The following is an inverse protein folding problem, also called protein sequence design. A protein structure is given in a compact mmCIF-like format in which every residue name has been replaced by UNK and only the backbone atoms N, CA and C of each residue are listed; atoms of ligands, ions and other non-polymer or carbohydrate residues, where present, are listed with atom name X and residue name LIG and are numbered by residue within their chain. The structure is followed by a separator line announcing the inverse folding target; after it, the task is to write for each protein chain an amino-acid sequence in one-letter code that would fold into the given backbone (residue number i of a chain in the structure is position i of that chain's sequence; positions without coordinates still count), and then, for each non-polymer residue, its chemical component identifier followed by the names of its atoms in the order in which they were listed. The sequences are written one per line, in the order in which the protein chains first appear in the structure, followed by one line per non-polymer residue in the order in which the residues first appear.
data_IF_345729547639
#
_entry.id   IF_345729547639
#
_cell.length_a   1.000
_cell.length_b   1.000
_cell.length_c   1.000
_cell.angle_alpha   90.00
_cell.angle_beta   90.00
_cell.angle_gamma   90.00
#
_symmetry.space_group_name_H-M   'P 1'
#
loop_
_entity.id
_entity.type
_entity.pdbx_description
1 polymer ?
#
# COMPACT_ATOMS: atom_id res chain seq x y z
N UNK A 1 -23.51 -40.67 -15.28
CA UNK A 1 -23.35 -40.07 -14.85
C UNK A 1 -22.38 -38.91 -15.18
N UNK A 2 -22.69 -37.53 -15.29
CA UNK A 2 -21.93 -36.56 -15.51
C UNK A 2 -20.85 -36.06 -14.84
N UNK A 3 -19.77 -36.24 -14.88
CA UNK A 3 -18.71 -35.45 -13.55
C UNK A 3 -19.06 -34.17 -13.97
N UNK A 4 -19.55 -33.53 -12.79
CA UNK A 4 -19.45 -31.60 -12.91
C UNK A 4 -18.56 -31.42 -12.14
N UNK A 5 -17.04 -31.41 -13.29
CA UNK A 5 -15.71 -30.56 -12.59
C UNK A 5 -16.66 -28.88 -12.02
N UNK A 6 -16.85 -29.15 -10.84
CA UNK A 6 -16.79 -27.70 -10.24
C UNK A 6 -15.50 -27.44 -9.99
N UNK A 7 -15.61 -26.24 -10.96
CA UNK A 7 -13.97 -25.30 -11.02
C UNK A 7 -14.62 -24.46 -10.26
N UNK A 8 -13.72 -24.49 -9.00
CA UNK A 8 -13.53 -23.48 -7.73
C UNK A 8 -13.81 -22.02 -8.34
N UNK A 9 -14.28 -21.55 -9.44
CA UNK A 9 -14.04 -20.16 -9.54
C UNK A 9 -14.64 -19.48 -7.98
N UNK A 10 -13.77 -18.38 -7.45
CA UNK A 10 -13.76 -17.98 -6.17
C UNK A 10 -14.48 -16.43 -6.85
N UNK A 11 -15.32 -16.55 -6.00
CA UNK A 11 -16.38 -15.56 -6.32
C UNK A 11 -16.31 -13.75 -6.48
N UNK A 12 -16.53 -12.89 -6.88
CA UNK A 12 -16.13 -11.62 -7.25
C UNK A 12 -16.18 -10.89 -6.01
N UNK A 13 -17.13 -11.54 -5.21
CA UNK A 13 -17.10 -10.82 -3.83
C UNK A 13 -15.83 -11.33 -2.75
N UNK A 14 -15.78 -12.71 -3.09
CA UNK A 14 -14.25 -12.96 -2.10
C UNK A 14 -12.78 -12.48 -2.68
N UNK A 15 -12.82 -11.85 -4.02
CA UNK A 15 -11.67 -11.54 -4.81
C UNK A 15 -11.59 -10.01 -4.11
N UNK A 16 -12.70 -9.47 -4.03
CA UNK A 16 -12.75 -8.55 -3.49
C UNK A 16 -12.45 -8.24 -2.51
N UNK A 17 -13.12 -8.84 -1.49
CA UNK A 17 -12.31 -9.10 -0.18
C UNK A 17 -11.27 -9.40 0.44
N UNK A 18 -10.50 -10.18 -0.72
CA UNK A 18 -9.28 -10.54 -0.66
C UNK A 18 -8.31 -9.29 -1.03
N UNK A 19 -9.20 -8.83 -1.61
CA UNK A 19 -8.03 -7.45 -2.20
C UNK A 19 -7.95 -6.24 -1.22
N UNK A 20 -9.00 -6.14 0.02
CA UNK A 20 -9.50 -5.12 0.68
C UNK A 20 -8.69 -5.50 1.50
N UNK A 21 -8.32 -7.03 2.04
CA UNK A 21 -7.66 -7.17 3.12
C UNK A 21 -6.40 -7.38 2.85
N UNK A 22 -6.32 -7.06 1.63
CA UNK A 22 -4.64 -7.42 1.40
C UNK A 22 -4.12 -6.32 1.23
N UNK A 23 -4.69 -4.84 0.51
CA UNK A 23 -4.59 -3.35 1.46
C UNK A 23 -4.47 -2.82 2.53
N UNK A 24 -5.26 -3.41 3.47
CA UNK A 24 -5.51 -2.83 4.92
C UNK A 24 -3.75 -3.83 5.58
N UNK A 25 -4.15 -5.31 5.51
CA UNK A 25 -2.81 -5.49 5.65
C UNK A 25 -1.07 -4.78 5.55
N UNK A 26 -1.31 -4.69 3.81
CA UNK A 26 -0.16 -3.57 3.71
C UNK A 26 0.19 -2.16 4.07
N UNK A 27 -0.93 -1.38 4.48
CA UNK A 27 -1.12 -0.22 5.12
C UNK A 27 -0.64 -0.24 6.45
N UNK A 28 -1.42 -1.63 7.85
CA UNK A 28 -0.68 -1.86 8.62
C UNK A 28 0.64 -2.06 8.80
N UNK A 29 1.52 -2.66 7.94
CA UNK A 29 2.83 -2.91 8.14
C UNK A 29 3.57 -1.48 7.76
N UNK A 30 2.78 -0.90 6.52
CA UNK A 30 3.78 0.30 6.23
C UNK A 30 3.87 1.13 7.39
N UNK A 31 2.63 1.27 7.92
CA UNK A 31 2.50 2.04 9.12
C UNK A 31 3.41 1.63 10.27
N UNK A 32 3.17 0.49 10.55
CA UNK A 32 4.40 -0.40 11.89
C UNK A 32 5.93 0.30 11.18
N UNK A 33 6.06 0.11 10.22
CA UNK A 33 7.83 0.40 10.38
C UNK A 33 7.86 1.89 10.02
N UNK A 34 7.12 2.62 9.70
CA UNK A 34 7.04 4.03 9.54
C UNK A 34 7.09 4.83 11.00
N UNK A 35 6.25 4.50 12.23
CA UNK A 35 6.12 3.91 13.74
C UNK A 35 7.50 3.69 14.19
N UNK A 36 7.95 2.86 13.50
CA UNK A 36 9.14 2.21 14.19
C UNK A 36 10.31 3.07 13.66
N UNK A 37 10.21 3.60 12.85
CA UNK A 37 11.34 4.55 12.03
C UNK A 37 11.47 6.44 12.92
N UNK A 38 9.86 6.04 13.21
CA UNK A 38 9.46 7.74 13.66
C UNK A 38 9.99 7.68 15.24
N UNK A 39 10.03 6.40 15.93
CA UNK A 39 10.59 6.37 17.24
C UNK A 39 12.34 6.05 17.23
N UNK A 40 12.56 5.61 16.23
CA UNK A 40 14.71 5.54 16.13
C UNK A 40 14.78 6.98 15.41
N UNK A 41 14.12 8.12 15.34
CA UNK A 41 14.87 9.15 14.48
C UNK A 41 14.55 10.22 15.81
N UNK A 42 15.41 11.06 15.63
CA UNK A 42 15.99 12.03 16.88
C UNK A 42 14.41 13.13 16.12
N UNK A 43 14.43 13.75 17.41
CA UNK A 43 13.19 14.74 17.06
C UNK A 43 13.45 15.97 16.80
N UNK A 44 12.89 17.22 15.94
CA UNK A 44 11.72 16.88 15.39
C UNK A 44 11.25 15.83 14.30
N UNK A 45 10.34 15.10 14.13
CA UNK A 45 10.17 14.45 13.02
C UNK A 45 9.55 15.06 12.04
N UNK A 46 9.69 15.22 10.47
CA UNK A 46 8.62 15.71 9.89
C UNK A 46 8.39 14.96 8.66
N UNK A 47 7.44 15.65 7.78
CA UNK A 47 6.76 14.51 6.71
C UNK A 47 6.57 13.66 6.74
N UNK A 48 6.25 12.48 6.23
CA UNK A 48 5.72 11.43 6.70
C UNK A 48 6.12 10.58 8.22
N UNK A 49 6.99 10.87 8.60
CA UNK A 49 7.45 10.30 10.01
C UNK A 49 6.44 11.01 10.97
N UNK A 50 6.30 12.50 10.65
CA UNK A 50 5.60 12.86 11.55
C UNK A 50 4.15 12.71 12.27
N UNK A 51 2.89 12.13 11.90
CA UNK A 51 2.05 11.54 11.94
C UNK A 51 1.93 9.98 10.78
N UNK A 52 2.60 9.14 11.11
CA UNK A 52 2.84 7.90 10.45
C UNK A 52 1.18 7.16 9.87
N UNK A 53 0.55 7.16 11.10
CA UNK A 53 -0.74 6.47 10.65
C UNK A 53 -1.39 7.07 9.57
N UNK A 54 -1.62 8.68 10.09
CA UNK A 54 -2.72 9.43 9.28
C UNK A 54 -1.97 9.60 7.46
N UNK A 55 -0.47 9.49 7.59
CA UNK A 55 0.02 9.66 6.06
C UNK A 55 -0.02 8.68 5.76
N UNK A 56 -0.09 7.48 6.08
CA UNK A 56 -0.49 6.05 5.59
C UNK A 56 -1.51 5.60 5.13
N UNK A 57 -2.77 5.92 5.78
CA UNK A 57 -4.38 6.16 5.41
C UNK A 57 -4.73 6.53 4.70
N UNK A 58 -4.21 8.22 4.84
CA UNK A 58 -4.71 9.35 4.02
C UNK A 58 -4.16 9.58 2.40
N UNK A 59 -2.40 9.27 2.29
CA UNK A 59 -2.31 9.51 1.00
C UNK A 59 -1.11 7.94 0.44
N UNK A 60 -0.56 7.44 1.27
CA UNK A 60 -0.29 5.97 0.58
C UNK A 60 -1.02 4.96 0.37
N UNK A 61 -2.21 4.88 1.59
CA UNK A 61 -3.45 3.94 0.35
C UNK A 61 -3.85 4.49 -0.96
N UNK A 62 -4.32 5.24 -0.60
CA UNK A 62 -4.80 6.66 -1.59
C UNK A 62 -4.35 6.13 -3.04
N UNK A 63 -3.05 6.51 -2.62
CA UNK A 63 -2.42 6.56 -3.98
C UNK A 63 -1.96 5.28 -4.83
N UNK A 64 -1.87 4.49 -3.38
CA UNK A 64 -1.99 2.55 -4.15
C UNK A 64 -2.84 2.07 -4.52
N UNK A 65 -3.98 2.49 -4.53
CA UNK A 65 -5.13 2.22 -5.17
C UNK A 65 -5.20 2.89 -7.18
N UNK A 66 -5.16 3.85 -6.92
CA UNK A 66 -4.82 5.22 -8.02
C UNK A 66 -3.92 3.86 -8.77
N UNK A 67 -2.69 4.06 -8.33
CA UNK A 67 -1.58 2.94 -8.98
C UNK A 67 -2.17 1.01 -9.77
N UNK A 68 -2.73 0.89 -8.51
CA UNK A 68 -3.43 -0.50 -9.30
C UNK A 68 -4.63 -0.38 -10.35
N UNK A 69 -5.29 1.18 -10.05
CA UNK A 69 -6.37 1.37 -11.44
C UNK A 69 -5.35 1.41 -12.79
N UNK A 70 -4.65 2.30 -12.59
CA UNK A 70 -3.89 2.47 -13.41
C UNK A 70 -2.78 0.80 -14.25
N UNK A 71 -2.26 0.44 -13.56
CA UNK A 71 -1.83 -1.04 -14.16
C UNK A 71 -2.76 -1.34 -14.89
N UNK A 72 -3.78 -1.61 -14.65
CA UNK A 72 -5.34 -2.38 -14.90
C UNK A 72 -5.51 -1.88 -16.19
N UNK A 73 -5.26 -0.19 -15.59
CA UNK A 73 -6.12 0.62 -17.70
C UNK A 73 -4.96 0.01 -18.01
N UNK A 74 -3.25 -0.06 -18.23
CA UNK A 74 -2.49 -0.55 -19.25
C UNK A 74 -2.44 -1.67 -19.16
N UNK A 75 -2.67 -2.61 -18.64
CA UNK A 75 -3.29 -4.27 -19.00
C UNK A 75 -4.07 -3.94 -20.40
N UNK A 76 -5.68 -3.34 -20.11
CA UNK A 76 -6.47 -3.50 -20.33
C UNK A 76 -5.94 -2.85 -22.32
N UNK A 77 -5.29 -1.71 -22.25
CA UNK A 77 -4.68 -1.10 -23.28
C UNK A 77 -3.61 -1.97 -24.24
N UNK A 78 -2.97 -2.74 -23.36
CA UNK A 78 -1.55 -3.67 -24.20
C UNK A 78 -1.90 -4.78 -24.72
N UNK A 79 -3.15 -5.38 -24.39
CA UNK A 79 -3.79 -6.89 -24.61
C UNK A 79 -2.55 -7.88 -23.89
N UNK A 80 -2.00 -7.29 -23.17
CA UNK A 80 -0.67 -7.94 -22.83
C UNK A 80 -0.62 -8.68 -21.25
N UNK A 81 -0.66 -9.85 -21.44
CA UNK A 81 -1.19 -10.49 -20.26
C UNK A 81 0.03 -10.55 -18.54
N UNK A 82 1.26 -9.87 -19.70
CA UNK A 82 2.11 -9.90 -17.89
C UNK A 82 2.86 -8.70 -18.16
N UNK A 83 2.43 -8.01 -16.68
CA UNK A 83 3.11 -6.20 -17.01
C UNK A 83 4.64 -6.63 -16.24
N UNK A 84 6.13 -6.33 -17.09
CA UNK A 84 7.59 -6.26 -16.42
C UNK A 84 7.56 -5.68 -15.40
N UNK A 85 7.87 -6.10 -14.74
CA UNK A 85 8.24 -6.14 -13.07
C UNK A 85 8.57 -4.46 -13.09
N UNK A 86 9.35 -4.48 -13.11
CA UNK A 86 9.69 -2.74 -13.82
C UNK A 86 8.78 -1.71 -13.87
N UNK A 87 7.87 -2.06 -15.07
CA UNK A 87 6.87 -1.01 -15.31
C UNK A 87 5.87 -0.62 -13.76
N UNK A 88 5.44 -1.94 -13.54
CA UNK A 88 4.80 -2.07 -11.54
C UNK A 88 5.68 -1.10 -11.03
N UNK A 89 7.12 -1.08 -10.78
CA UNK A 89 8.02 -0.35 -9.94
C UNK A 89 8.03 1.20 -9.98
N UNK A 90 7.88 1.25 -11.38
CA UNK A 90 7.78 2.82 -12.59
C UNK A 90 6.37 3.52 -11.99
N UNK A 91 5.20 2.96 -12.03
CA UNK A 91 4.27 3.31 -11.68
C UNK A 91 3.83 3.47 -9.96
N UNK A 92 4.32 2.49 -9.13
CA UNK A 92 4.42 2.73 -7.55
C UNK A 92 5.31 3.92 -7.49
N UNK A 93 6.61 4.24 -8.24
CA UNK A 93 7.75 5.14 -7.54
C UNK A 93 7.10 6.65 -8.36
N UNK A 94 5.88 6.48 -9.59
CA UNK A 94 5.85 7.93 -10.12
C UNK A 94 4.40 8.27 -8.47
N UNK A 95 3.60 7.28 -8.42
CA UNK A 95 2.77 7.40 -7.42
C UNK A 95 2.96 7.65 -6.41
N UNK A 96 4.09 7.35 -5.71
CA UNK A 96 4.99 7.42 -4.42
C UNK A 96 5.51 8.79 -4.15
N UNK A 97 5.98 9.36 -5.71
CA UNK A 97 6.54 10.78 -5.80
C UNK A 97 5.50 11.69 -5.66
N UNK A 98 4.24 11.49 -6.10
CA UNK A 98 3.27 12.93 -6.46
C UNK A 98 2.39 12.24 -5.24
N UNK A 99 2.35 11.13 -4.26
CA UNK A 99 1.71 10.86 -2.38
C UNK A 99 2.35 12.15 -1.87
N UNK A 100 4.19 11.85 -1.82
CA UNK A 100 4.78 12.99 -1.30
C UNK A 100 4.64 14.21 -1.73
N UNK A 101 4.47 14.60 -2.56
CA UNK A 101 4.51 15.86 -3.55
C UNK A 101 2.98 16.60 -2.57
N UNK A 102 2.09 15.55 -2.57
CA UNK A 102 0.35 16.08 -1.88
C UNK A 102 0.70 16.45 -0.38
N UNK A 103 1.67 15.33 0.27
CA UNK A 103 2.00 15.48 1.71
C UNK A 103 2.52 17.23 2.21
N UNK A 104 3.80 16.76 1.03
CA UNK A 104 4.23 18.14 1.37
C UNK A 104 3.59 19.97 1.02
N UNK A 105 2.81 19.71 0.24
CA UNK A 105 2.03 20.67 -0.17
C UNK A 105 1.12 21.01 1.53
N UNK A 106 0.49 19.98 1.62
CA UNK A 106 -0.57 20.02 2.50
C UNK A 106 0.43 20.49 3.86
N UNK A 107 1.73 20.13 4.13
CA UNK A 107 1.87 20.27 5.40
C UNK A 107 3.37 21.39 5.34
N UNK A 108 3.34 22.27 4.00
CA UNK A 108 3.94 23.36 3.99
C UNK A 108 5.29 23.30 3.82
N UNK A 109 5.89 21.75 3.37
CA UNK A 109 7.40 21.50 3.69
C UNK A 109 7.98 21.39 2.55
N UNK A 110 9.56 21.29 2.92
CA UNK A 110 10.62 21.08 1.25
C UNK A 110 9.54 19.77 0.60
N UNK A 111 9.64 19.94 -0.77
CA UNK A 111 8.83 18.82 -1.29
C UNK A 111 9.96 17.55 -1.79
N UNK A 112 10.99 17.82 -2.08
CA UNK A 112 12.20 16.59 -2.40
C UNK A 112 12.05 15.66 -1.40
N UNK A 113 12.72 16.03 -0.19
CA UNK A 113 12.81 14.76 1.54
C UNK A 113 11.49 14.28 0.90
N UNK A 114 9.81 15.00 0.84
CA UNK A 114 8.94 14.14 1.09
C UNK A 114 8.52 13.57 -0.31
N UNK A 115 8.75 14.01 -1.01
CA UNK A 115 8.33 13.05 -2.46
C UNK A 115 9.24 12.11 -2.58
N UNK A 116 10.87 12.19 -2.36
CA UNK A 116 11.48 10.44 -2.29
C UNK A 116 11.41 9.89 -1.58
N UNK A 117 10.67 10.35 0.07
CA UNK A 117 10.25 9.01 1.00
C UNK A 117 9.10 8.62 0.85
N UNK A 118 8.08 9.34 0.26
CA UNK A 118 7.06 9.06 -0.65
C UNK A 118 7.36 7.55 -1.65
N UNK A 119 8.26 7.75 -2.27
CA UNK A 119 8.47 6.57 -3.53
C UNK A 119 8.97 5.71 -2.45
N UNK A 120 10.13 5.70 -1.31
CA UNK A 120 9.97 4.62 -0.39
C UNK A 120 8.99 3.78 0.35
N UNK A 121 7.96 4.75 0.69
CA UNK A 121 6.88 4.32 1.21
C UNK A 121 6.05 3.49 0.64
N UNK A 122 6.17 3.99 -0.95
CA UNK A 122 4.68 3.34 -1.83
C UNK A 122 5.37 2.12 -2.60
N UNK A 123 6.63 1.91 -2.53
CA UNK A 123 7.52 0.61 -3.08
C UNK A 123 7.43 -0.05 -1.61
N UNK A 124 7.64 0.33 -0.35
CA UNK A 124 7.76 -0.39 0.76
C UNK A 124 5.95 -1.21 0.89
N UNK A 125 5.08 0.01 0.45
CA UNK A 125 3.56 -0.78 0.26
C UNK A 125 3.42 -1.77 -0.76
N UNK A 126 4.35 -2.18 -1.88
CA UNK A 126 4.16 -2.95 -2.66
C UNK A 126 4.72 -3.96 -2.30
N UNK A 127 5.79 -4.12 -1.44
CA UNK A 127 6.76 -5.21 -1.05
C UNK A 127 5.51 -5.41 -0.15
N UNK A 128 4.91 -5.06 0.88
CA UNK A 128 4.43 -5.52 2.10
C UNK A 128 2.79 -5.94 1.11
N UNK A 129 2.22 -5.85 0.51
CA UNK A 129 1.21 -6.28 -0.33
C UNK A 129 1.30 -8.08 -1.25
N UNK A 130 2.84 -7.82 -1.82
CA UNK A 130 3.85 -9.38 -2.22
C UNK A 130 3.53 -9.90 -0.90
N UNK A 131 4.56 -9.44 -0.20
CA UNK A 131 4.67 -10.20 1.29
C UNK A 131 3.50 -10.77 2.22
N UNK A 132 2.34 -10.30 1.93
CA UNK A 132 0.89 -10.72 1.98
C UNK A 132 0.42 -11.54 1.65
N UNK A 133 0.57 -11.67 -0.20
CA UNK A 133 0.18 -12.75 -1.04
C UNK A 133 0.84 -14.20 -0.87
N UNK A 134 2.33 -14.03 -0.48
CA UNK A 134 2.97 -14.96 -0.14
C UNK A 134 2.83 -16.03 1.39
N UNK A 135 2.62 -14.81 2.49
CA UNK A 135 2.46 -15.33 3.42
C UNK A 135 1.03 -15.06 4.40
N UNK A 136 -0.26 -15.90 3.95
CA UNK A 136 -1.62 -15.05 4.24
C UNK A 136 -1.98 -15.23 5.36
N UNK A 137 -1.05 -16.11 6.44
CA UNK A 137 -1.05 -15.23 8.13
C UNK A 137 -0.82 -13.82 8.17
N UNK A 138 0.06 -13.13 7.56
CA UNK A 138 0.04 -11.77 7.62
C UNK A 138 -0.91 -10.71 7.70
N UNK A 139 -2.02 -10.96 6.78
CA UNK A 139 -3.25 -10.77 6.33
C UNK A 139 -4.26 -10.04 7.31
N UNK A 140 -4.30 -11.57 8.64
CA UNK A 140 -5.04 -10.62 9.58
C UNK A 140 -4.52 -9.87 11.16
N UNK A 141 -3.24 -10.26 10.92
CA UNK A 141 -2.33 -9.05 11.94
C UNK A 141 -2.45 -8.16 11.36
N UNK A 142 -2.11 -7.89 10.07
CA UNK A 142 -1.75 -5.62 9.99
C UNK A 142 -3.06 -5.98 9.31
N UNK A 143 -3.98 -6.40 8.76
CA UNK A 143 -5.29 -5.61 8.26
C UNK A 143 -5.84 -5.32 9.87
N UNK A 144 -6.28 -6.08 10.88
CA UNK A 144 -7.07 -6.35 11.79
C UNK A 144 -6.26 -6.01 13.29
N UNK A 145 -5.11 -6.30 13.71
CA UNK A 145 -4.22 -5.89 14.69
C UNK A 145 -3.94 -5.27 14.87
N UNK A 146 -3.27 -4.87 14.47
CA UNK A 146 -2.31 -3.49 14.41
C UNK A 146 -2.76 -2.29 14.34
N UNK A 147 -4.31 -1.59 13.11
CA UNK A 147 -5.05 -1.30 13.64
C UNK A 147 -6.05 -0.80 15.18
N UNK A 148 -6.47 -1.64 15.12
CA UNK A 148 -7.10 -2.33 16.55
C UNK A 148 -6.13 -1.56 17.54
N UNK A 149 -5.29 -2.08 17.73
CA UNK A 149 -4.02 -1.93 18.37
C UNK A 149 -3.87 -0.19 19.01
N UNK A 150 -3.61 0.56 17.76
CA UNK A 150 -3.66 1.38 17.74
C UNK A 150 -4.80 2.40 17.91
N UNK A 151 -6.38 1.97 17.25
CA UNK A 151 -7.42 2.62 18.08
C UNK A 151 -7.54 1.97 19.61
N UNK A 152 -6.50 1.46 20.24
CA UNK A 152 -7.00 1.14 21.70
C UNK A 152 -5.82 2.05 22.28
N UNK A 153 -4.83 2.32 22.10
CA UNK A 153 -3.48 2.94 22.75
C UNK A 153 -4.10 5.03 22.46
N UNK A 154 -4.78 5.00 21.44
CA UNK A 154 -5.11 6.73 21.31
C UNK A 154 -6.45 6.69 21.54
#
# INVERSE_FOLDING_TARGET
MKSITNDNVPSVRLKAGMYALTKLAASGLVFTVLALLSLAAARPVTGWLATPAYNVYAYALTVSLLADGMLRLLDALRQSQAQPAGAVAAVYAIAGFAAGLWLAHDQGRGWVAAALFGIGVLLLFRAAQLAGERIPGLLPVFALFVPLLVLLLF
#
